data_IF_483865300405
#
_entry.id   IF_483865300405
#
_cell.length_a   1.000
_cell.length_b   1.000
_cell.length_c   1.000
_cell.angle_alpha   90.00
_cell.angle_beta   90.00
_cell.angle_gamma   90.00
#
_symmetry.space_group_name_H-M   'P 1'
#
loop_
_entity.id
_entity.type
_entity.pdbx_description
1 polymer ?
#
# COMPACT_ATOMS: atom_id res chain seq x y z
N UNK A 1 14.99 -1.53 3.67
CA UNK A 1 15.50 -0.27 3.00
C UNK A 1 14.29 0.56 3.93
N UNK A 2 14.17 2.04 4.32
CA UNK A 2 13.21 2.90 4.70
C UNK A 2 12.72 3.81 3.46
N UNK A 3 11.63 3.40 2.91
CA UNK A 3 11.28 4.53 2.02
C UNK A 3 10.85 5.81 2.37
N UNK A 4 11.29 6.36 1.55
CA UNK A 4 10.41 8.10 1.73
C UNK A 4 9.44 8.33 1.50
N UNK A 5 8.56 9.21 2.21
CA UNK A 5 7.47 9.82 2.15
C UNK A 5 6.70 8.82 2.93
N UNK A 6 5.13 9.46 3.33
CA UNK A 6 4.28 8.67 4.07
C UNK A 6 3.27 7.84 3.78
N UNK A 7 3.72 6.80 4.38
CA UNK A 7 3.28 5.36 4.36
C UNK A 7 1.93 5.06 4.60
N UNK A 8 0.65 4.99 4.00
CA UNK A 8 -0.60 4.26 4.32
C UNK A 8 -1.09 2.69 4.20
N UNK A 9 -0.55 2.31 2.84
CA UNK A 9 -0.41 1.00 2.74
C UNK A 9 -1.69 0.39 1.96
N UNK A 10 -2.52 1.79 1.36
CA UNK A 10 -3.72 1.32 0.62
C UNK A 10 -3.05 1.70 -0.83
N UNK A 11 -3.58 1.09 -2.21
CA UNK A 11 -3.56 1.48 -3.53
C UNK A 11 -4.74 1.77 -3.47
N UNK A 12 -5.40 2.76 -4.78
CA UNK A 12 -6.31 2.69 -4.86
C UNK A 12 -6.87 2.77 -6.45
N UNK A 13 -7.55 2.67 -7.08
CA UNK A 13 -7.85 2.68 -8.49
C UNK A 13 -8.91 3.51 -8.70
N UNK A 14 -9.21 4.76 -10.17
CA UNK A 14 -10.47 5.45 -10.33
C UNK A 14 -11.09 4.03 -11.18
N UNK A 15 -12.84 4.29 -11.00
CA UNK A 15 -13.52 4.12 -11.85
C UNK A 15 -14.92 5.10 -11.95
N UNK A 16 -14.90 5.32 -13.17
CA UNK A 16 -16.18 5.99 -13.98
C UNK A 16 -16.45 7.17 -12.27
N UNK A 17 -15.42 7.86 -12.14
CA UNK A 17 -15.65 8.93 -10.75
C UNK A 17 -15.51 8.61 -9.84
N UNK A 18 -15.33 7.34 -9.25
CA UNK A 18 -15.45 6.39 -8.28
C UNK A 18 -14.15 5.90 -8.03
N UNK A 19 -13.42 6.17 -6.65
CA UNK A 19 -11.98 5.99 -6.05
C UNK A 19 -12.58 4.73 -5.03
N UNK A 20 -12.19 3.36 -5.48
CA UNK A 20 -11.85 2.21 -5.21
C UNK A 20 -10.64 1.78 -4.36
N UNK A 21 -10.81 1.51 -3.41
CA UNK A 21 -9.61 0.83 -2.74
C UNK A 21 -9.00 -0.55 -3.49
N UNK A 22 -8.02 -0.98 -4.58
CA UNK A 22 -7.52 -1.87 -5.14
C UNK A 22 -6.81 -2.86 -4.24
N UNK A 23 -6.01 -2.73 -3.29
CA UNK A 23 -4.98 -3.51 -2.41
C UNK A 23 -4.63 -2.58 -1.52
N UNK A 24 -5.32 -3.92 0.38
CA UNK A 24 -4.52 -2.57 1.45
C UNK A 24 -3.10 -4.17 1.78
N UNK A 25 -1.94 -3.50 2.15
CA UNK A 25 -1.07 -4.16 2.70
C UNK A 25 -1.08 -4.48 4.03
N UNK A 26 -0.96 -6.12 4.69
CA UNK A 26 -0.48 -6.03 5.87
C UNK A 26 0.34 -6.62 6.24
N UNK A 27 1.27 -5.97 7.60
CA UNK A 27 0.16 -5.33 8.31
C UNK A 27 0.47 -3.31 7.87
N UNK A 28 -0.81 -2.43 7.85
CA UNK A 28 -0.27 -1.08 7.15
C UNK A 28 -1.39 -0.22 8.14
N UNK A 29 -0.87 0.75 8.02
CA UNK A 29 -2.39 1.53 8.50
C UNK A 29 -3.09 1.85 8.20
N UNK A 30 -3.74 1.45 6.61
CA UNK A 30 -4.95 1.22 6.21
C UNK A 30 -5.71 0.15 6.40
N UNK A 31 -5.08 -1.09 6.90
CA UNK A 31 -5.74 -1.99 7.79
C UNK A 31 -5.69 -2.04 8.71
N UNK A 32 -5.00 -1.23 9.71
CA UNK A 32 -5.06 -0.49 11.05
C UNK A 32 -6.38 0.04 10.98
N UNK A 33 -6.91 0.74 10.31
CA UNK A 33 -7.71 2.02 10.14
C UNK A 33 -9.02 1.13 10.10
N UNK A 34 -8.68 -0.29 9.43
CA UNK A 34 -9.90 -1.06 8.87
C UNK A 34 -10.60 -0.65 7.28
N UNK A 35 -9.61 0.25 6.59
CA UNK A 35 -9.60 0.21 5.08
C UNK A 35 -9.78 -1.06 4.75
N UNK A 36 -10.80 -1.54 3.48
CA UNK A 36 -10.52 -2.84 2.80
C UNK A 36 -10.73 -2.98 1.67
N UNK A 37 -10.27 -3.69 0.62
CA UNK A 37 -10.38 -3.91 -0.72
C UNK A 37 -11.73 -3.90 -1.00
N UNK A 38 -12.09 -3.24 -2.41
CA UNK A 38 -13.17 -3.07 -2.99
C UNK A 38 -14.13 -1.69 -2.13
N UNK A 39 -13.77 -1.31 -0.95
CA UNK A 39 -14.06 -0.22 -0.05
C UNK A 39 -14.37 0.79 -1.33
N UNK A 40 -15.30 1.50 -1.49
CA UNK A 40 -15.34 3.29 -2.01
C UNK A 40 -15.15 4.22 -1.02
N UNK A 41 -14.02 4.93 -1.48
CA UNK A 41 -13.77 6.19 -0.81
C UNK A 41 -14.68 7.48 -1.32
N UNK A 42 -15.04 8.15 -0.72
CA UNK A 42 -15.96 9.41 -1.01
C UNK A 42 -14.92 10.75 -0.50
N UNK A 43 -14.32 10.54 0.46
CA UNK A 43 -13.83 11.84 1.08
C UNK A 43 -12.62 10.88 1.74
N UNK A 44 -11.43 12.04 1.58
CA UNK A 44 -10.44 12.02 1.80
C UNK A 44 -9.86 13.60 2.95
N UNK A 45 -9.94 13.86 4.67
CA UNK A 45 -9.56 14.87 5.02
C UNK A 45 -10.80 16.17 4.91
N UNK A 46 -12.04 15.80 4.18
CA UNK A 46 -12.69 17.11 3.67
C UNK A 46 -12.82 17.36 2.22
N UNK A 47 -12.10 16.25 1.89
CA UNK A 47 -12.24 17.03 0.75
C UNK A 47 -12.66 15.70 -0.07
N UNK A 48 -12.97 15.99 -1.48
CA UNK A 48 -13.40 14.95 -2.69
C UNK A 48 -12.35 13.95 -2.83
N UNK A 49 -12.70 12.71 -2.59
CA UNK A 49 -11.89 11.09 -2.92
C UNK A 49 -10.60 11.36 -4.10
N UNK A 50 -11.41 12.03 -5.25
CA UNK A 50 -10.65 12.47 -6.58
C UNK A 50 -9.31 13.09 -6.31
N UNK A 51 -9.13 13.50 -4.66
CA UNK A 51 -7.38 14.86 -4.09
C UNK A 51 -6.61 13.92 -3.82
N UNK A 52 -7.41 12.42 -3.49
CA UNK A 52 -6.65 11.54 -2.48
C UNK A 52 -4.87 11.34 -3.12
N UNK A 53 -4.69 11.41 -3.73
CA UNK A 53 -3.14 11.64 -3.90
C UNK A 53 -2.36 12.79 -3.48
N UNK A 54 -3.13 14.42 -3.86
CA UNK A 54 -2.76 15.16 -3.51
C UNK A 54 -2.78 15.59 -1.62
N UNK A 55 -3.56 15.09 -1.09
CA UNK A 55 -3.71 14.89 0.41
C UNK A 55 -2.74 14.35 0.71
N UNK A 56 -2.64 13.13 0.05
CA UNK A 56 -1.30 12.11 0.68
C UNK A 56 0.07 12.83 0.22
N UNK A 57 0.23 13.15 -0.41
CA UNK A 57 1.89 13.95 -0.92
C UNK A 57 1.88 15.35 -0.17
N UNK A 58 0.69 15.92 0.64
CA UNK A 58 1.07 16.71 1.80
C UNK A 58 1.11 16.34 2.86
N UNK A 59 1.25 15.21 3.38
CA UNK A 59 1.31 14.60 4.81
C UNK A 59 2.83 13.82 4.74
N UNK A 60 2.73 14.31 6.46
CA UNK A 60 4.05 12.97 6.99
C UNK A 60 4.09 12.05 7.38
N UNK A 61 5.14 11.52 7.87
CA UNK A 61 4.58 9.99 8.73
C UNK A 61 4.37 10.55 10.11
N UNK A 62 3.38 9.83 10.39
CA UNK A 62 2.94 10.51 12.19
C UNK A 62 1.35 11.22 11.86
N UNK A 63 1.46 11.95 10.76
CA UNK A 63 0.16 12.62 10.53
C UNK A 63 -1.10 11.58 10.25
N UNK A 64 -2.32 11.86 10.63
CA UNK A 64 -4.01 11.64 10.91
C UNK A 64 -4.43 11.93 9.74
N UNK A 65 -4.77 11.41 9.02
CA UNK A 65 -5.80 11.52 7.70
C UNK A 65 -7.15 10.86 8.32
N UNK A 66 -8.21 11.58 7.84
CA UNK A 66 -9.77 11.14 8.23
C UNK A 66 -9.87 10.32 7.11
N UNK A 67 -10.96 9.49 6.80
CA UNK A 67 -11.16 9.45 5.63
C UNK A 67 -13.61 8.67 6.02
N UNK A 68 -13.82 8.56 4.90
CA UNK A 68 -15.30 8.48 4.51
C UNK A 68 -15.18 7.94 3.24
N UNK A 69 -16.25 6.51 3.74
CA UNK A 69 -16.23 5.37 2.56
C UNK A 69 -17.39 4.78 3.06
N UNK A 70 -17.61 3.98 1.59
CA UNK A 70 -18.72 2.99 1.88
C UNK A 70 -17.94 1.60 1.79
N UNK A 71 -19.13 1.27 2.67
CA UNK A 71 -18.18 -0.22 2.57
C UNK A 71 -19.56 -1.59 2.92
N UNK A 72 -19.74 -2.33 1.81
CA UNK A 72 -20.91 -3.17 1.82
C UNK A 72 -22.41 -2.09 1.98
N UNK A 73 -22.32 -0.95 0.99
CA UNK A 73 -23.29 0.37 1.12
C UNK A 73 -23.28 1.24 2.26
N UNK A 74 -22.75 0.64 3.63
CA UNK A 74 -22.91 1.40 4.58
C UNK A 74 -21.47 2.47 4.48
N UNK A 75 -22.41 3.81 4.89
CA UNK A 75 -21.17 4.99 4.90
C UNK A 75 -20.58 4.91 6.17
N UNK A 76 -19.63 4.60 6.30
CA UNK A 76 -18.64 5.25 7.51
C UNK A 76 -17.07 6.02 7.52
N UNK A 77 -16.66 6.26 8.71
CA UNK A 77 -15.76 6.66 8.76
C UNK A 77 -14.76 6.45 9.88
N UNK A 78 -13.34 6.65 9.83
CA UNK A 78 -12.10 6.17 9.65
C UNK A 78 -10.93 6.95 9.53
N UNK A 79 -10.09 6.83 10.61
CA UNK A 79 -8.58 7.95 10.59
C UNK A 79 -7.38 7.01 10.64
N UNK A 80 -6.66 7.41 9.83
CA UNK A 80 -4.77 6.40 9.76
C UNK A 80 -4.43 7.23 10.10
N UNK A 81 -3.29 7.14 10.58
CA UNK A 81 -2.45 7.77 11.52
C UNK A 81 -0.90 7.03 10.12
N UNK A 82 -0.40 7.88 9.37
CA UNK A 82 0.32 7.48 8.43
C UNK A 82 1.61 7.36 9.02
N UNK A 83 2.12 5.56 8.60
CA UNK A 83 3.55 5.23 8.81
C UNK A 83 5.02 5.67 7.90
N UNK A 84 5.78 4.62 8.01
CA UNK A 84 7.34 4.51 7.24
C UNK A 84 6.78 3.42 7.19
N UNK A 85 6.95 3.23 5.49
CA UNK A 85 7.43 1.82 4.79
C UNK A 85 8.75 1.35 4.93
N UNK A 86 9.02 0.48 5.63
CA UNK A 86 9.92 -0.60 5.75
C UNK A 86 10.44 -1.80 4.84
N UNK A 87 10.90 -2.24 4.26
CA UNK A 87 11.36 -2.89 2.91
C UNK A 87 12.37 -3.63 3.34
N UNK A 88 12.12 -4.88 3.50
CA UNK A 88 13.50 -6.06 3.44
C UNK A 88 13.79 -6.22 2.04
N UNK A 89 15.31 -5.57 1.90
CA UNK A 89 16.01 -5.72 0.44
C UNK A 89 16.09 -7.24 0.35
N UNK A 90 15.67 -8.29 -0.70
CA UNK A 90 16.58 -9.42 -0.70
C UNK A 90 17.47 -9.58 -1.78
N UNK A 91 18.50 -9.47 -1.30
CA UNK A 91 19.25 -9.35 -2.74
C UNK A 91 19.80 -10.20 -3.13
N UNK A 92 19.39 -11.01 -4.66
CA UNK A 92 19.43 -11.83 -5.14
C UNK A 92 20.57 -11.88 -5.65
N UNK A 93 21.94 -12.59 -5.32
CA UNK A 93 23.20 -12.84 -6.44
C UNK A 93 24.02 -14.12 -6.70
N UNK A 94 24.10 -13.58 -7.73
CA UNK A 94 24.82 -15.70 -7.87
C UNK A 94 26.12 -15.59 -6.88
N UNK A 95 25.76 -16.96 -6.13
CA UNK A 95 26.91 -17.04 -4.99
C UNK A 95 28.38 -17.12 -5.74
N UNK A 96 29.47 -17.05 -5.65
CA UNK A 96 30.77 -16.48 -6.00
C UNK A 96 31.45 -18.26 -6.38
N UNK A 97 31.04 -19.18 -5.19
CA UNK A 97 31.92 -20.41 -5.32
C UNK A 97 30.75 -21.33 -5.28
N UNK A 98 30.18 -21.53 -6.94
CA UNK A 98 29.23 -22.48 -7.19
C UNK A 98 29.66 -23.81 -7.63
N UNK A 99 28.95 -24.51 -6.52
CA UNK A 99 29.51 -25.94 -7.35
C UNK A 99 28.79 -26.49 -8.91
N UNK A 100 29.23 -27.88 -9.46
CA UNK A 100 28.69 -28.31 -10.42
C UNK A 100 27.49 -28.58 -10.45
N UNK A 101 27.11 -29.32 -8.95
CA UNK A 101 25.69 -29.80 -9.02
C UNK A 101 24.94 -28.33 -9.04
N UNK A 102 24.90 -27.61 -8.00
CA UNK A 102 24.11 -26.09 -7.76
C UNK A 102 24.24 -25.31 -9.01
N UNK A 103 25.52 -25.41 -10.16
CA UNK A 103 24.53 -24.83 -11.51
C UNK A 103 24.19 -25.63 -12.10
N UNK A 104 24.29 -26.93 -12.12
CA UNK A 104 23.11 -27.66 -12.63
C UNK A 104 21.64 -27.75 -12.28
N UNK A 105 21.52 -27.10 -11.12
CA UNK A 105 20.82 -27.00 -10.84
C UNK A 105 19.67 -25.78 -10.89
N UNK A 106 20.53 -24.74 -11.37
CA UNK A 106 19.83 -23.95 -11.36
C UNK A 106 19.87 -23.49 -12.95
N UNK A 107 20.87 -23.98 -13.53
CA UNK A 107 20.86 -24.25 -15.02
C UNK A 107 19.34 -25.26 -15.98
N UNK A 108 19.10 -25.49 -14.84
CA UNK A 108 17.94 -26.78 -14.90
C UNK A 108 16.27 -25.92 -14.67
N UNK A 109 16.33 -25.06 -13.38
CA UNK A 109 15.36 -24.73 -13.05
C UNK A 109 15.24 -23.53 -13.92
N UNK A 110 16.31 -22.66 -14.17
CA UNK A 110 16.35 -21.45 -14.90
C UNK A 110 15.64 -21.54 -16.26
N UNK A 111 15.44 -22.39 -16.76
CA UNK A 111 15.12 -22.35 -18.05
C UNK A 111 14.03 -22.06 -18.59
#
# INVERSE_FOLDING_TARGET
>A
KTLAGSWLGASTRMRNDTLIVANVEWPSPAWDAKLRRQTVVVEIDGRPARQWNDVLAQKKPGDTVKFVYLQNNERKETTATLGVKKEKEYLIKPAANVTALQKSIFDDWAR
#
